data_IF_518784527520
#
_entry.id   IF_518784527520
#
_cell.length_a   1.000
_cell.length_b   1.000
_cell.length_c   1.000
_cell.angle_alpha   90.00
_cell.angle_beta   90.00
_cell.angle_gamma   90.00
#
_symmetry.space_group_name_H-M   'P 1'
#
loop_
_entity.id
_entity.type
_entity.pdbx_description
1 polymer ?
#
# COMPACT_ATOMS: atom_id res chain seq x y z
N UNK A 1 -3.92 7.37 19.71
CA UNK A 1 -4.86 7.73 18.82
C UNK A 1 -4.90 6.87 17.55
N UNK A 2 -5.31 5.34 17.80
CA UNK A 2 -5.27 4.55 16.78
C UNK A 2 -6.81 4.29 15.92
N UNK A 3 -7.76 5.11 16.34
CA UNK A 3 -9.05 4.02 15.84
C UNK A 3 -9.27 4.71 14.69
N UNK A 4 -9.04 5.48 13.95
CA UNK A 4 -9.14 6.33 12.70
C UNK A 4 -8.48 5.65 11.44
N UNK A 5 -7.24 4.64 12.08
CA UNK A 5 -6.40 4.32 11.05
C UNK A 5 -7.31 2.81 10.64
N UNK A 6 -8.09 2.29 11.72
CA UNK A 6 -8.95 0.52 11.47
C UNK A 6 -10.10 0.96 10.24
N UNK A 7 -10.56 2.60 11.24
CA UNK A 7 -11.40 2.76 9.66
C UNK A 7 -11.02 3.05 8.25
N UNK A 8 -9.62 3.60 7.31
CA UNK A 8 -9.25 3.27 6.69
C UNK A 8 -8.86 1.72 6.23
N UNK A 9 -8.62 0.72 6.93
CA UNK A 9 -8.16 -0.58 6.32
C UNK A 9 -10.25 -0.83 6.45
N UNK A 10 -10.79 -0.61 7.16
CA UNK A 10 -12.13 -1.17 6.95
C UNK A 10 -12.75 -0.61 5.58
N UNK A 11 -12.66 1.06 5.45
CA UNK A 11 -12.98 1.54 4.56
C UNK A 11 -12.23 0.97 2.94
N UNK A 12 -10.79 0.67 3.03
CA UNK A 12 -10.75 -0.47 1.77
C UNK A 12 -11.20 -0.99 1.35
N UNK A 13 -11.29 -2.33 2.51
CA UNK A 13 -12.26 -3.41 2.16
C UNK A 13 -13.39 -3.73 1.24
N UNK A 14 -14.21 -2.17 1.94
CA UNK A 14 -15.32 -2.00 1.63
C UNK A 14 -15.14 -1.45 0.19
N UNK A 15 -13.96 -0.59 -0.09
CA UNK A 15 -14.09 -0.20 -1.77
C UNK A 15 -13.36 -1.40 -2.66
N UNK A 16 -12.63 -2.06 -1.84
CA UNK A 16 -12.40 -3.61 -3.10
C UNK A 16 -13.52 -4.15 -3.51
N UNK A 17 -14.74 -4.32 -2.62
CA UNK A 17 -15.59 -5.07 -1.99
C UNK A 17 -16.59 -4.31 -3.37
N UNK A 18 -16.69 -2.94 -3.45
CA UNK A 18 -17.80 -2.53 -4.21
C UNK A 18 -16.76 -2.07 -5.48
N UNK A 19 -15.53 -2.22 -5.92
CA UNK A 19 -15.07 -2.38 -6.52
C UNK A 19 -15.22 -4.15 -7.63
N UNK A 20 -14.87 -5.06 -6.82
CA UNK A 20 -15.43 -6.20 -7.56
C UNK A 20 -16.82 -6.16 -8.07
N UNK A 21 -17.64 -5.57 -7.65
CA UNK A 21 -19.03 -5.73 -7.83
C UNK A 21 -19.30 -5.15 -8.77
N UNK A 22 -18.89 -4.06 -9.34
CA UNK A 22 -18.85 -3.32 -10.01
C UNK A 22 -17.98 -3.41 -11.79
N UNK A 23 -16.98 -4.02 -11.52
CA UNK A 23 -16.27 -4.20 -12.65
C UNK A 23 -15.99 -5.86 -13.02
N UNK A 24 -16.68 -6.75 -12.08
CA UNK A 24 -16.22 -8.37 -12.03
C UNK A 24 -14.47 -8.56 -11.77
N UNK A 25 -13.89 -7.91 -11.36
CA UNK A 25 -12.77 -7.89 -10.90
C UNK A 25 -12.19 -9.35 -9.87
N UNK A 26 -11.28 -9.56 -10.28
CA UNK A 26 -10.37 -10.91 -9.10
C UNK A 26 -10.37 -10.03 -8.04
N UNK A 27 -11.20 -10.55 -6.64
CA UNK A 27 -10.61 -10.54 -5.71
C UNK A 27 -9.35 -9.92 -5.06
N UNK A 28 -8.34 -10.29 -5.65
CA UNK A 28 -6.69 -10.04 -4.96
C UNK A 28 -6.48 -8.95 -5.82
N UNK A 29 -6.83 -8.71 -7.56
CA UNK A 29 -6.56 -7.38 -8.13
C UNK A 29 -7.32 -6.28 -7.92
N UNK A 30 -8.95 -6.34 -6.91
CA UNK A 30 -9.72 -5.43 -6.51
C UNK A 30 -8.89 -4.78 -5.32
N UNK A 31 -8.21 -5.50 -4.45
CA UNK A 31 -7.61 -5.18 -3.41
C UNK A 31 -6.35 -4.42 -3.30
N UNK A 32 -5.42 -4.90 -4.35
CA UNK A 32 -4.26 -4.57 -4.97
C UNK A 32 -4.46 -3.53 -5.18
N UNK A 33 -5.92 -3.02 -6.18
CA UNK A 33 -5.75 -1.59 -6.63
C UNK A 33 -6.03 -0.47 -5.55
N UNK A 34 -7.42 -1.03 -4.88
CA UNK A 34 -7.81 0.10 -3.45
C UNK A 34 -6.07 0.07 -2.49
N UNK A 35 -5.46 -0.76 -2.20
CA UNK A 35 -4.78 -0.62 -1.38
C UNK A 35 -2.99 0.42 -1.77
N UNK A 36 -3.21 0.88 -3.10
CA UNK A 36 -2.09 1.31 -4.33
C UNK A 36 -2.74 3.01 -3.73
N UNK A 37 -3.69 2.55 -4.45
CA UNK A 37 -4.53 4.22 -4.05
C UNK A 37 -4.57 4.66 -2.57
N UNK A 38 -4.84 4.03 -1.50
CA UNK A 38 -4.38 4.60 -0.04
C UNK A 38 -3.20 4.78 -0.10
N UNK A 39 -2.33 3.98 -0.30
CA UNK A 39 -0.84 4.01 -0.12
C UNK A 39 -0.54 5.59 -1.00
N UNK A 40 -0.83 5.55 -2.26
CA UNK A 40 -0.63 6.71 -3.03
C UNK A 40 -1.12 8.03 -2.10
N UNK A 41 -2.37 7.99 -1.91
CA UNK A 41 -3.25 9.22 -1.12
C UNK A 41 -2.34 9.51 0.19
N UNK A 42 -2.37 8.47 0.81
CA UNK A 42 -1.48 8.70 2.40
C UNK A 42 -0.22 9.34 2.16
N UNK A 43 0.80 9.06 1.54
CA UNK A 43 2.55 9.76 1.62
C UNK A 43 1.97 10.99 0.82
N UNK A 44 0.83 11.31 -0.47
CA UNK A 44 0.27 12.52 -0.67
C UNK A 44 0.36 14.09 0.38
N UNK A 45 -1.18 13.11 1.14
CA UNK A 45 -1.31 13.81 2.11
C UNK A 45 -0.45 14.29 3.08
N UNK A 46 0.68 13.05 3.29
CA UNK A 46 1.47 13.53 4.25
C UNK A 46 2.69 14.46 3.95
N UNK A 47 3.11 14.68 2.78
CA UNK A 47 3.94 15.46 2.01
C UNK A 47 2.66 17.21 2.12
N UNK A 48 1.86 16.86 1.82
CA UNK A 48 0.82 18.14 1.80
C UNK A 48 0.56 18.73 3.23
N UNK A 49 0.59 18.09 4.08
CA UNK A 49 0.41 18.26 5.75
C UNK A 49 2.19 19.00 6.06
N UNK A 50 2.95 18.16 5.50
CA UNK A 50 4.25 18.92 5.93
C UNK A 50 4.63 20.09 5.93
N UNK A 51 4.77 20.73 7.12
CA UNK A 51 4.59 22.10 6.90
C UNK A 51 3.10 22.90 7.61
N UNK A 52 2.36 22.40 8.14
CA UNK A 52 1.55 22.76 8.69
C UNK A 52 1.55 22.43 10.26
N UNK A 53 0.43 22.82 10.96
CA UNK A 53 0.24 22.64 12.51
C UNK A 53 -0.49 21.40 12.85
N UNK A 54 -0.46 20.44 11.66
CA UNK A 54 -1.63 19.17 11.80
C UNK A 54 -0.51 17.79 11.91
N UNK A 55 -1.23 16.84 12.38
CA UNK A 55 0.15 16.06 12.57
C UNK A 55 -0.04 15.26 11.62
N UNK A 56 1.42 14.62 11.44
CA UNK A 56 2.13 14.00 10.48
C UNK A 56 1.58 12.72 10.69
N UNK A 57 1.84 12.08 9.39
CA UNK A 57 1.00 10.73 8.97
C UNK A 57 2.10 9.66 9.97
N UNK A 58 1.84 8.55 10.87
CA UNK A 58 2.89 7.90 11.10
C UNK A 58 3.77 6.82 10.38
N UNK A 59 5.05 6.85 9.89
CA UNK A 59 5.57 5.91 9.29
C UNK A 59 5.41 4.87 8.88
N UNK A 60 4.88 4.35 10.71
CA UNK A 60 4.26 2.73 10.67
C UNK A 60 3.16 2.12 9.57
N UNK A 61 2.23 3.67 9.49
CA UNK A 61 0.86 3.32 8.66
C UNK A 61 1.77 3.88 7.47
N UNK A 62 2.30 3.96 6.95
CA UNK A 62 2.82 4.03 5.78
C UNK A 62 3.01 2.72 4.96
N UNK A 63 3.93 2.13 5.74
CA UNK A 63 4.24 0.82 5.60
C UNK A 63 3.51 -0.01 6.27
N UNK A 64 2.52 -0.03 6.91
CA UNK A 64 1.26 -0.74 6.82
C UNK A 64 0.73 -0.91 5.66
N UNK A 65 0.29 -0.22 4.97
CA UNK A 65 -0.21 0.29 3.81
C UNK A 65 0.46 -0.29 2.78
N UNK A 66 2.22 -0.36 2.41
CA UNK A 66 2.96 -0.94 1.75
C UNK A 66 2.51 -2.49 1.33
N UNK A 67 2.80 -3.23 3.31
CA UNK A 67 2.71 -4.10 3.54
C UNK A 67 1.58 -4.96 2.98
N UNK A 68 0.28 -4.40 2.77
CA UNK A 68 -1.10 -4.73 2.43
C UNK A 68 -1.42 -5.09 0.63
N UNK A 69 -0.37 -4.64 0.31
CA UNK A 69 -0.30 -5.01 -0.80
C UNK A 69 0.08 -3.23 -1.90
N UNK A 70 0.15 -2.49 -0.79
CA UNK A 70 0.39 -1.11 -1.55
C UNK A 70 1.72 -0.35 -1.93
N UNK A 71 2.07 -1.74 -2.04
CA UNK A 71 4.07 -1.41 -2.13
C UNK A 71 4.23 -0.72 -3.99
N UNK A 72 3.42 -0.50 -4.70
CA UNK A 72 3.38 0.26 -6.14
C UNK A 72 2.98 1.63 -6.01
N UNK A 73 1.77 1.47 -5.09
CA UNK A 73 1.67 3.42 -5.16
C UNK A 73 1.92 3.84 -4.22
N UNK A 74 2.80 3.13 -3.35
CA UNK A 74 3.95 3.98 -2.33
C UNK A 74 5.22 4.49 -3.10
N UNK A 75 5.25 3.39 -3.83
CA UNK A 75 7.02 3.26 -4.95
C UNK A 75 6.65 4.69 -5.47
N UNK A 76 5.41 5.04 -6.21
CA UNK A 76 5.22 6.10 -6.94
C UNK A 76 5.08 7.22 -6.14
N UNK A 77 4.47 7.59 -5.28
CA UNK A 77 4.30 8.55 -4.54
C UNK A 77 6.08 9.07 -3.48
N UNK A 78 6.54 8.02 -3.63
CA UNK A 78 7.77 7.82 -3.01
C UNK A 78 8.75 9.41 -4.09
N UNK A 79 8.18 8.30 -5.62
CA UNK A 79 9.35 8.99 -6.42
C UNK A 79 8.35 10.64 -7.01
N UNK A 80 7.24 10.59 -6.92
CA UNK A 80 6.47 11.95 -7.24
C UNK A 80 6.75 13.05 -6.57
N UNK A 81 6.22 12.78 -5.20
CA UNK A 81 6.50 13.54 -4.12
C UNK A 81 7.52 14.23 -3.64
N UNK A 82 9.33 13.36 -3.90
CA UNK A 82 10.44 13.15 -3.60
C UNK A 82 10.46 13.48 -2.05
N UNK A 83 9.57 12.93 -1.07
CA UNK A 83 9.42 13.40 0.36
C UNK A 83 9.32 11.75 1.04
N UNK A 84 10.48 11.67 1.89
CA UNK A 84 11.15 10.62 2.80
C UNK A 84 11.89 9.32 1.90
N UNK A 85 12.65 9.76 0.97
CA UNK A 85 13.39 9.62 0.47
C UNK A 85 14.99 9.41 1.07
N UNK A 86 15.00 10.59 1.48
CA UNK A 86 16.51 10.91 2.24
C UNK A 86 16.15 10.06 3.53
N UNK A 87 15.65 9.59 4.63
CA UNK A 87 15.57 9.23 5.47
C UNK A 87 16.13 7.66 5.66
N UNK A 88 17.29 7.01 5.51
CA UNK A 88 17.91 5.71 5.19
C UNK A 88 16.76 4.65 5.88
N UNK A 89 16.56 4.65 6.78
CA UNK A 89 15.80 4.04 8.01
C UNK A 89 14.49 3.70 7.25
N UNK A 90 13.52 4.84 6.49
CA UNK A 90 12.44 4.25 6.32
C UNK A 90 12.79 3.62 4.97
N UNK A 91 13.46 3.92 3.64
CA UNK A 91 13.89 3.34 2.85
C UNK A 91 14.05 2.14 2.85
N UNK A 92 15.01 1.58 4.04
CA UNK A 92 15.50 -0.11 4.05
C UNK A 92 14.34 -0.62 4.83
N UNK A 93 13.12 -0.27 5.53
CA UNK A 93 11.95 -0.52 5.70
C UNK A 93 11.27 -0.63 4.58
N UNK A 94 10.87 0.17 3.95
CA UNK A 94 10.16 -0.12 2.66
C UNK A 94 10.79 -1.41 1.34
N UNK A 95 12.33 -0.96 1.59
CA UNK A 95 12.56 -2.23 0.54
C UNK A 95 12.43 -3.54 1.04
N UNK A 96 12.55 -3.63 2.38
CA UNK A 96 12.75 -4.74 3.27
C UNK A 96 11.05 -5.65 2.69
N UNK A 97 10.25 -4.95 2.95
CA UNK A 97 8.54 -4.94 2.23
C UNK A 97 8.46 -5.17 1.20
N UNK A 98 8.92 -4.66 -0.15
CA UNK A 98 9.07 -5.16 -1.42
C UNK A 98 9.47 -6.42 -2.03
N UNK A 99 10.55 -6.82 -0.78
CA UNK A 99 11.51 -7.67 -1.30
C UNK A 99 10.43 -8.70 -0.48
N UNK A 100 9.91 -9.15 0.87
CA UNK A 100 9.21 -9.93 1.45
C UNK A 100 7.58 -10.53 0.49
N UNK A 101 6.74 -8.69 0.02
CA UNK A 101 5.97 -9.47 -1.24
C UNK A 101 6.26 -10.15 -2.59
N UNK A 102 7.53 -9.45 -2.95
CA UNK A 102 7.83 -10.58 -4.06
C UNK A 102 8.38 -11.79 -3.82
N UNK A 103 8.66 -12.23 -3.40
CA UNK A 103 8.99 -13.29 -2.32
C UNK A 103 7.62 -14.19 -2.25
N UNK A 104 6.41 -13.48 -1.85
CA UNK A 104 5.23 -14.18 -1.48
C UNK A 104 4.85 -14.60 -2.87
N UNK A 105 5.05 -12.95 -3.74
CA UNK A 105 4.01 -13.40 -4.84
C UNK A 105 4.94 -14.57 -5.66
N UNK A 106 6.00 -14.40 -5.84
CA UNK A 106 6.69 -15.81 -5.94
C UNK A 106 6.72 -17.09 -5.94
N UNK A 107 6.92 -17.17 -4.65
CA UNK A 107 5.92 -18.60 -4.10
C UNK A 107 4.22 -19.01 -4.84
N UNK A 108 3.96 -17.71 -4.53
CA UNK A 108 2.49 -18.19 -5.24
C UNK A 108 2.38 -18.51 -6.54
N UNK A 109 3.03 -17.84 -7.40
CA UNK A 109 3.61 -18.51 -8.61
C UNK A 109 3.84 -19.69 -9.00
N UNK A 110 4.89 -19.70 -8.10
CA UNK A 110 5.73 -21.17 -8.78
C UNK A 110 5.72 -22.19 -7.53
N UNK A 111 4.51 -21.97 -6.59
CA UNK A 111 3.88 -23.13 -5.42
C UNK A 111 2.33 -23.65 -6.37
N UNK A 112 1.94 -22.84 -7.25
CA UNK A 112 0.76 -23.53 -8.22
C UNK A 112 1.20 -24.40 -8.92
N UNK A 113 0.56 -25.85 -8.98
CA UNK A 113 1.19 -26.87 -9.69
C UNK A 113 1.08 -26.19 -11.28
N UNK A 114 1.83 -26.02 -12.48
CA UNK A 114 1.52 -25.55 -13.98
C UNK A 114 0.29 -25.84 -13.82
N UNK A 115 -0.36 -25.31 -14.46
CA UNK A 115 -1.90 -25.00 -15.22
C UNK A 115 -1.23 -26.25 -16.73
N UNK A 116 -2.05 -27.25 -16.46
CA UNK A 116 -1.99 -28.08 -17.44
C UNK A 116 -3.26 -28.05 -18.41
N UNK A 117 -2.68 -27.21 -19.85
CA UNK A 117 -3.30 -26.81 -20.44
C UNK A 117 -3.46 -28.23 -21.29
#
# INVERSE_FOLDING_TARGET
MPLHWLVTFAASAAGACALRRRFDLDPLASWLIVENLVAFAAFGYDKAIAGTRRARVPERLLLAHALAGGCAGAFVAMQLFRHKTAKGSFRLRFWAIVAIEAAAVAWYICGLPPIRR
#
